data_IF_583677293505
#
_entry.id   IF_583677293505
#
_cell.length_a   1.000
_cell.length_b   1.000
_cell.length_c   1.000
_cell.angle_alpha   90.00
_cell.angle_beta   90.00
_cell.angle_gamma   90.00
#
_symmetry.space_group_name_H-M   'P 1'
#
loop_
_entity.id
_entity.type
_entity.pdbx_description
1 polymer ?
#
# COMPACT_ATOMS: atom_id res chain seq x y z
N UNK A 1 -30.45 -42.15 -2.27
CA UNK A 1 -31.19 -41.30 -3.24
C UNK A 1 -32.25 -40.41 -2.21
N UNK A 2 -32.13 -39.36 -2.36
CA UNK A 2 -33.15 -38.83 -1.39
C UNK A 2 -33.96 -37.73 -2.56
N UNK A 3 -34.97 -37.86 -2.43
CA UNK A 3 -36.17 -36.89 -3.51
C UNK A 3 -35.77 -36.12 -3.05
N UNK A 4 -35.83 -35.26 -3.38
CA UNK A 4 -35.34 -33.08 -3.33
C UNK A 4 -36.90 -32.79 -3.69
N UNK A 5 -37.69 -32.77 -2.73
CA UNK A 5 -38.92 -32.22 -2.98
C UNK A 5 -39.07 -31.00 -3.18
N UNK A 6 -38.95 -29.99 -3.74
CA UNK A 6 -38.67 -28.14 -3.50
C UNK A 6 -40.14 -28.16 -2.82
N UNK A 7 -40.21 -28.31 -1.62
CA UNK A 7 -41.52 -28.00 -0.62
C UNK A 7 -41.38 -26.57 -0.85
N UNK A 8 -42.17 -25.21 -1.44
CA UNK A 8 -42.42 -24.14 -0.80
C UNK A 8 -43.31 -24.72 0.37
N UNK A 9 -42.52 -23.63 1.59
CA UNK A 9 -43.30 -23.52 2.68
C UNK A 9 -44.37 -22.32 2.50
N UNK A 10 -44.13 -21.27 1.34
CA UNK A 10 -45.88 -20.01 1.55
C UNK A 10 -45.21 -19.28 0.07
N UNK A 11 -46.22 -18.89 -0.48
CA UNK A 11 -46.18 -18.28 -1.35
C UNK A 11 -46.98 -16.47 -0.97
N UNK A 12 -46.59 -15.19 -0.69
CA UNK A 12 -47.23 -14.00 -0.21
C UNK A 12 -47.68 -13.23 -1.30
N UNK A 13 -48.80 -12.96 -1.35
CA UNK A 13 -49.24 -11.97 -1.94
C UNK A 13 -48.73 -10.76 -1.63
N UNK A 14 -48.39 -9.69 -2.29
CA UNK A 14 -48.09 -8.55 -1.44
C UNK A 14 -48.54 -7.41 -2.75
N UNK A 15 -49.59 -6.25 -2.19
CA UNK A 15 -49.67 -5.13 -2.81
C UNK A 15 -49.32 -3.91 -2.89
N UNK A 16 -48.67 -3.13 -4.06
CA UNK A 16 -48.14 -1.93 -3.75
C UNK A 16 -48.89 -0.60 -4.44
N UNK A 17 -49.51 0.32 -3.71
CA UNK A 17 -50.34 1.05 -4.18
C UNK A 17 -49.49 2.47 -5.51
N UNK A 18 -50.34 2.74 -6.19
CA UNK A 18 -49.89 3.49 -7.13
C UNK A 18 -50.74 4.34 -7.36
N UNK A 19 -50.38 5.52 -8.25
CA UNK A 19 -51.15 6.64 -9.12
C UNK A 19 -52.19 6.18 -9.49
N UNK A 20 -51.99 5.64 -10.71
CA UNK A 20 -52.86 4.86 -11.50
C UNK A 20 -54.08 3.66 -11.49
N UNK A 21 -52.39 2.71 -11.26
CA UNK A 21 -53.13 1.20 -10.60
C UNK A 21 -52.33 0.73 -9.83
N UNK A 22 -52.91 -0.27 -8.67
CA UNK A 22 -51.98 -0.74 -7.85
C UNK A 22 -51.09 -1.73 -9.25
N UNK A 23 -49.84 -2.00 -8.10
CA UNK A 23 -48.94 -3.20 -8.57
C UNK A 23 -48.79 -4.44 -7.55
N UNK A 24 -48.83 -5.60 -8.32
CA UNK A 24 -48.61 -6.93 -7.81
C UNK A 24 -47.63 -7.34 -7.70
N UNK A 25 -47.32 -7.81 -6.02
CA UNK A 25 -46.16 -8.31 -6.10
C UNK A 25 -46.23 -10.33 -5.40
N UNK A 26 -45.40 -10.91 -5.90
CA UNK A 26 -45.36 -12.62 -4.90
C UNK A 26 -44.17 -12.53 -4.56
N UNK A 27 -43.72 -12.83 -3.44
CA UNK A 27 -42.71 -13.65 -1.95
C UNK A 27 -42.97 -14.76 -2.22
N UNK A 28 -41.63 -15.68 -2.07
CA UNK A 28 -41.81 -17.24 -1.64
C UNK A 28 -40.73 -17.01 -0.64
N UNK A 29 -41.44 -17.95 0.06
CA UNK A 29 -40.22 -18.88 0.99
C UNK A 29 -40.53 -20.06 0.87
N UNK A 30 -39.17 -20.67 0.90
CA UNK A 30 -38.51 -21.64 0.54
C UNK A 30 -38.02 -22.48 2.22
N UNK A 31 -37.98 -23.71 2.34
CA UNK A 31 -37.49 -24.41 3.54
C UNK A 31 -36.26 -24.11 4.07
N UNK A 32 -36.86 -23.66 5.34
CA UNK A 32 -35.11 -23.28 5.81
C UNK A 32 -34.82 -22.48 4.97
N UNK A 33 -35.07 -21.05 4.83
CA UNK A 33 -34.67 -19.88 3.89
C UNK A 33 -35.41 -18.24 3.60
N UNK A 34 -34.99 -17.73 4.18
CA UNK A 34 -35.33 -16.26 4.23
C UNK A 34 -36.56 -15.91 3.35
N UNK A 35 -37.60 -15.07 3.24
CA UNK A 35 -38.58 -15.02 2.39
C UNK A 35 -37.97 -13.62 1.08
N UNK A 36 -38.08 -14.30 0.00
CA UNK A 36 -37.19 -13.81 -1.06
C UNK A 36 -38.79 -12.98 -2.03
N UNK A 37 -39.06 -11.71 -2.73
CA UNK A 37 -39.90 -11.26 -3.89
C UNK A 37 -39.12 -11.74 -5.28
N UNK A 38 -40.19 -12.36 -5.99
CA UNK A 38 -40.04 -12.27 -7.20
C UNK A 38 -39.94 -11.12 -7.84
N UNK A 39 -38.85 -10.81 -8.82
CA UNK A 39 -39.02 -9.57 -9.61
C UNK A 39 -39.86 -10.18 -10.81
N UNK A 40 -40.71 -9.36 -11.50
CA UNK A 40 -41.74 -9.16 -12.59
C UNK A 40 -40.57 -8.93 -14.03
N UNK A 41 -39.30 -8.48 -13.48
CA UNK A 41 -38.65 -8.28 -14.51
C UNK A 41 -38.13 -9.67 -15.28
N UNK A 42 -37.98 -10.30 -14.33
CA UNK A 42 -37.52 -12.05 -14.57
C UNK A 42 -38.31 -12.97 -14.59
N UNK A 43 -39.66 -12.64 -14.13
CA UNK A 43 -40.77 -14.19 -13.97
C UNK A 43 -42.12 -13.28 -15.49
N UNK A 44 -41.88 -13.83 -16.39
CA UNK A 44 -42.91 -13.76 -17.28
C UNK A 44 -44.18 -13.48 -17.23
N UNK A 45 -45.18 -14.71 -15.85
CA UNK A 45 -46.16 -14.65 -15.81
C UNK A 45 -46.86 -13.19 -14.92
N UNK A 46 -45.58 -13.33 -13.75
CA UNK A 46 -45.73 -11.88 -12.94
C UNK A 46 -45.42 -10.48 -13.94
N UNK A 47 -45.13 -10.44 -14.70
CA UNK A 47 -45.20 -8.99 -16.17
C UNK A 47 -46.38 -8.74 -16.52
N UNK A 48 -47.30 -10.35 -16.91
CA UNK A 48 -48.47 -10.54 -17.66
C UNK A 48 -49.72 -9.99 -16.52
N UNK A 49 -48.87 -10.49 -15.76
CA UNK A 49 -50.39 -10.05 -14.01
C UNK A 49 -50.13 -8.54 -13.86
N UNK A 50 -48.63 -7.91 -13.86
CA UNK A 50 -48.74 -6.20 -13.64
C UNK A 50 -49.03 -5.52 -15.15
N UNK A 51 -48.53 -6.16 -16.07
CA UNK A 51 -49.35 -5.45 -17.35
C UNK A 51 -51.24 -5.59 -17.48
N UNK A 52 -51.71 -6.26 -17.03
CA UNK A 52 -52.83 -6.62 -16.83
C UNK A 52 -53.35 -5.51 -16.18
N UNK A 53 -53.01 -5.61 -15.05
CA UNK A 53 -53.83 -4.66 -14.22
C UNK A 53 -53.26 -2.88 -14.09
N UNK A 54 -52.48 -2.68 -15.00
CA UNK A 54 -52.00 -1.69 -15.01
C UNK A 54 -52.56 -0.77 -16.54
N UNK A 55 -53.07 -1.35 -17.88
CA UNK A 55 -54.20 -1.60 -18.56
C UNK A 55 -55.15 -1.65 -18.26
N UNK A 56 -56.16 -2.01 -17.32
CA UNK A 56 -57.37 -2.14 -16.71
C UNK A 56 -57.14 -1.25 -15.60
N UNK A 57 -56.55 -0.32 -15.55
CA UNK A 57 -56.05 0.78 -14.37
C UNK A 57 -56.85 -0.22 -12.69
N UNK A 58 -56.55 -1.54 -12.66
CA UNK A 58 -57.38 -2.13 -11.22
C UNK A 58 -56.27 -1.43 -9.78
N UNK A 59 -56.93 -0.99 -9.01
CA UNK A 59 -56.81 -1.34 -7.62
C UNK A 59 -56.81 -2.75 -7.20
N UNK A 60 -56.55 -2.52 -6.02
CA UNK A 60 -56.28 -3.92 -5.27
C UNK A 60 -57.59 -4.92 -4.91
N UNK A 61 -58.59 -3.71 -4.54
CA UNK A 61 -59.95 -4.60 -4.15
C UNK A 61 -61.23 -5.11 -5.45
N UNK A 62 -60.67 -3.91 -6.67
CA UNK A 62 -60.75 -4.67 -7.84
C UNK A 62 -60.01 -5.80 -8.78
N UNK A 63 -59.12 -6.18 -8.82
CA UNK A 63 -58.60 -7.11 -8.99
C UNK A 63 -58.78 -8.20 -8.29
N UNK A 64 -59.01 -8.27 -7.45
CA UNK A 64 -59.09 -9.53 -6.62
C UNK A 64 -60.41 -9.90 -6.71
N UNK A 65 -61.66 -9.18 -7.56
CA UNK A 65 -63.03 -9.53 -7.69
C UNK A 65 -62.93 -9.79 -9.56
N UNK A 66 -61.76 -9.62 -10.11
CA UNK A 66 -61.68 -9.67 -11.59
C UNK A 66 -61.17 -10.95 -11.48
N UNK A 67 -62.18 -11.82 -12.74
CA UNK A 67 -62.30 -13.58 -13.06
C UNK A 67 -60.58 -13.55 -14.18
N UNK A 68 -60.32 -12.45 -14.55
CA UNK A 68 -58.85 -12.59 -15.75
C UNK A 68 -57.97 -12.66 -14.72
N UNK A 69 -57.52 -11.33 -14.06
CA UNK A 69 -56.96 -11.38 -12.77
C UNK A 69 -56.65 -12.26 -11.88
N UNK A 70 -57.17 -13.32 -11.22
CA UNK A 70 -57.61 -14.29 -10.64
C UNK A 70 -57.15 -15.47 -10.85
N UNK A 71 -57.15 -15.81 -12.75
CA UNK A 71 -57.01 -16.99 -13.36
C UNK A 71 -55.27 -16.66 -13.38
N UNK A 72 -54.98 -15.37 -14.19
CA UNK A 72 -53.77 -14.82 -14.58
C UNK A 72 -52.81 -15.42 -13.01
N UNK A 73 -52.84 -14.81 -11.77
CA UNK A 73 -52.51 -14.73 -10.35
C UNK A 73 -52.26 -16.62 -10.48
N UNK A 74 -53.55 -17.26 -10.21
CA UNK A 74 -53.30 -18.66 -9.46
C UNK A 74 -52.71 -19.21 -10.62
N UNK A 75 -52.40 -19.00 -12.11
CA UNK A 75 -51.07 -19.64 -13.06
C UNK A 75 -49.91 -19.71 -12.60
N UNK A 76 -49.48 -18.02 -11.86
CA UNK A 76 -48.29 -17.66 -11.46
C UNK A 76 -48.28 -18.46 -10.50
N UNK A 77 -49.16 -18.87 -9.13
CA UNK A 77 -48.88 -19.47 -7.95
C UNK A 77 -48.65 -21.06 -8.57
N UNK A 78 -49.58 -21.37 -9.19
CA UNK A 78 -49.17 -22.91 -9.97
C UNK A 78 -47.85 -23.33 -10.49
N UNK A 79 -47.24 -22.30 -11.03
CA UNK A 79 -45.60 -22.57 -11.79
C UNK A 79 -45.09 -22.29 -10.49
N UNK A 80 -44.92 -21.38 -9.90
CA UNK A 80 -44.28 -20.75 -8.52
C UNK A 80 -44.06 -22.19 -7.60
N UNK A 81 -45.12 -22.75 -7.89
CA UNK A 81 -45.05 -24.28 -6.90
C UNK A 81 -44.74 -25.43 -7.28
N UNK A 82 -44.62 -25.63 -8.66
CA UNK A 82 -44.06 -26.64 -9.74
C UNK A 82 -42.72 -26.90 -9.38
N UNK A 83 -42.14 -28.03 -9.48
CA UNK A 83 -40.85 -28.67 -9.05
C UNK A 83 -39.81 -27.67 -10.23
N UNK A 84 -40.18 -27.52 -11.37
CA UNK A 84 -39.03 -26.32 -12.18
C UNK A 84 -39.33 -24.91 -12.24
N UNK A 85 -39.88 -24.60 -11.52
CA UNK A 85 -40.81 -22.91 -11.77
C UNK A 85 -39.70 -21.96 -10.93
N UNK A 86 -39.33 -21.99 -9.92
CA UNK A 86 -38.79 -22.07 -8.97
C UNK A 86 -37.23 -21.89 -9.49
N UNK A 87 -36.90 -23.07 -10.11
CA UNK A 87 -35.36 -23.58 -10.24
C UNK A 87 -35.27 -22.75 -11.59
N UNK A 88 -36.02 -22.64 -12.62
CA UNK A 88 -36.10 -21.93 -13.83
C UNK A 88 -36.07 -20.34 -13.44
N UNK A 89 -36.87 -19.93 -12.56
CA UNK A 89 -36.92 -18.03 -12.06
C UNK A 89 -35.52 -18.22 -11.32
N UNK A 90 -34.76 -18.91 -10.67
CA UNK A 90 -33.48 -18.97 -10.20
C UNK A 90 -32.50 -19.24 -11.42
N UNK A 91 -32.39 -19.49 -12.26
CA UNK A 91 -31.33 -19.71 -13.35
C UNK A 91 -31.17 -18.75 -14.04
N UNK A 92 -32.91 -17.97 -14.31
CA UNK A 92 -32.57 -16.85 -15.30
C UNK A 92 -32.15 -15.96 -14.48
N UNK A 93 -32.55 -15.55 -12.83
CA UNK A 93 -31.83 -14.67 -12.38
C UNK A 93 -30.75 -14.35 -12.33
N UNK A 94 -30.23 -15.88 -12.44
CA UNK A 94 -28.26 -15.57 -12.63
C UNK A 94 -27.67 -15.39 -13.63
N UNK A 95 -28.66 -15.62 -14.53
CA UNK A 95 -28.02 -14.94 -16.31
C UNK A 95 -28.58 -14.14 -16.28
N UNK A 96 -29.64 -13.19 -16.14
CA UNK A 96 -29.50 -11.93 -16.06
C UNK A 96 -28.45 -10.96 -15.23
N UNK A 97 -28.10 -11.77 -13.90
CA UNK A 97 -26.80 -11.52 -13.43
C UNK A 97 -25.85 -11.49 -13.88
N UNK A 98 -25.51 -12.73 -14.69
CA UNK A 98 -24.06 -12.85 -15.35
C UNK A 98 -24.16 -11.79 -16.46
N UNK A 99 -25.09 -10.99 -17.29
CA UNK A 99 -25.37 -9.98 -18.10
C UNK A 99 -24.63 -8.66 -17.86
N UNK A 100 -24.41 -8.69 -16.43
CA UNK A 100 -23.39 -7.14 -16.00
C UNK A 100 -22.16 -7.22 -16.18
N UNK A 101 -21.38 -6.77 -17.38
CA UNK A 101 -19.93 -7.04 -17.28
C UNK A 101 -19.36 -6.44 -16.16
N UNK A 102 -18.00 -7.32 -15.89
CA UNK A 102 -17.49 -6.84 -14.26
C UNK A 102 -16.99 -5.33 -14.85
N UNK A 103 -17.00 -4.61 -13.55
CA UNK A 103 -16.82 -3.46 -13.44
C UNK A 103 -14.99 -3.16 -12.84
N UNK A 104 -14.64 -3.26 -14.11
CA UNK A 104 -12.96 -3.40 -13.09
C UNK A 104 -12.14 -1.95 -13.02
N UNK A 105 -12.92 -1.02 -13.26
CA UNK A 105 -13.07 0.55 -12.80
C UNK A 105 -13.38 0.45 -11.48
N UNK A 106 -14.42 0.35 -10.93
CA UNK A 106 -15.17 0.13 -9.49
C UNK A 106 -14.37 -0.27 -8.74
N UNK A 107 -14.34 -2.10 -9.46
CA UNK A 107 -13.18 -2.72 -8.58
C UNK A 107 -11.86 -2.21 -7.94
N UNK A 108 -11.02 -1.68 -8.76
CA UNK A 108 -10.01 -1.17 -8.62
C UNK A 108 -10.09 -0.21 -7.69
N UNK A 109 -11.14 0.63 -8.25
CA UNK A 109 -11.55 1.72 -6.61
C UNK A 109 -11.46 1.16 -5.22
N UNK A 110 -12.62 0.02 -5.14
CA UNK A 110 -12.77 -0.48 -4.10
C UNK A 110 -11.29 -1.11 -3.24
N UNK A 111 -10.59 -1.51 -3.81
CA UNK A 111 -9.44 -2.31 -3.67
C UNK A 111 -8.73 -1.41 -3.15
N UNK A 112 -8.06 -0.26 -3.74
CA UNK A 112 -7.70 1.31 -3.77
C UNK A 112 -7.63 1.41 -2.11
N UNK A 113 -9.00 1.85 -2.13
CA UNK A 113 -9.47 2.47 -0.86
C UNK A 113 -9.68 1.43 0.29
N UNK A 114 -9.58 0.07 0.09
CA UNK A 114 -9.07 -1.12 1.37
C UNK A 114 -8.01 -0.68 1.52
N UNK A 115 -6.96 -0.67 0.35
CA UNK A 115 -5.61 -0.64 0.21
C UNK A 115 -4.74 0.63 0.81
N UNK A 116 -5.72 1.80 0.69
CA UNK A 116 -5.14 2.93 1.77
C UNK A 116 -5.63 2.96 3.43
N UNK A 117 -6.67 2.39 3.15
CA UNK A 117 -6.52 1.49 5.08
C UNK A 117 -5.36 0.98 5.72
N UNK A 118 -4.62 0.04 4.97
CA UNK A 118 -3.33 -0.67 5.65
C UNK A 118 -2.10 -0.22 4.70
N UNK A 119 -1.74 0.28 3.85
CA UNK A 119 -1.18 0.58 3.31
C UNK A 119 -0.66 1.85 1.76
N UNK A 120 0.04 1.26 0.80
CA UNK A 120 0.27 2.45 -0.26
C UNK A 120 -0.57 1.71 -1.36
N UNK A 121 -2.01 2.31 -1.23
CA UNK A 121 -3.12 1.83 -2.04
C UNK A 121 -2.80 2.23 -3.85
N UNK A 122 -2.55 3.53 -3.58
CA UNK A 122 -2.12 4.16 -4.97
C UNK A 122 -1.38 3.49 -5.97
N UNK A 123 -0.16 3.21 -5.13
CA UNK A 123 1.34 2.52 -5.41
C UNK A 123 0.44 1.22 -6.16
N UNK A 124 -0.11 0.54 -5.62
CA UNK A 124 -1.16 -0.80 -6.12
C UNK A 124 -1.96 -0.88 -7.03
N UNK A 125 -2.79 -0.04 -7.07
CA UNK A 125 -3.50 0.65 -8.06
C UNK A 125 -3.37 1.63 -9.51
N UNK A 126 -2.01 1.79 -9.82
CA UNK A 126 -1.44 2.43 -10.50
C UNK A 126 -0.46 1.17 -11.42
N UNK A 127 0.10 0.07 -10.68
CA UNK A 127 0.48 -0.86 -11.07
C UNK A 127 -0.52 -1.72 -11.24
N UNK A 128 -2.04 -2.16 -11.14
CA UNK A 128 -2.98 -2.67 -11.52
C UNK A 128 -2.94 -2.02 -12.93
N UNK A 129 -3.64 -0.75 -12.82
CA UNK A 129 -4.15 -0.34 -13.58
C UNK A 129 -3.21 -0.12 -15.01
N UNK A 130 -1.73 -0.05 -14.96
CA UNK A 130 -0.89 0.76 -16.18
C UNK A 130 0.18 -0.99 -16.40
N UNK A 131 -0.11 -2.40 -15.74
CA UNK A 131 0.58 -2.62 -15.87
C UNK A 131 -0.29 -4.16 -16.32
N UNK A 132 -1.20 -4.58 -15.15
CA UNK A 132 -1.36 -5.87 -15.14
C UNK A 132 -3.52 -5.62 -16.51
N UNK A 133 -4.13 -4.50 -15.89
CA UNK A 133 -5.07 -4.20 -16.38
C UNK A 133 -4.89 -3.69 -18.44
N UNK A 134 -4.24 -3.71 -18.52
CA UNK A 134 -3.19 -3.35 -19.94
C UNK A 134 -3.00 -4.63 -20.76
N UNK A 135 -2.30 -5.27 -19.38
CA UNK A 135 -2.27 -6.96 -20.36
C UNK A 135 -3.59 -8.10 -20.07
N UNK A 136 -4.47 -8.10 -19.29
CA UNK A 136 -5.45 -8.96 -18.83
C UNK A 136 -6.74 -8.70 -19.77
N UNK A 137 -7.00 -7.30 -19.57
CA UNK A 137 -8.46 -7.08 -19.96
C UNK A 137 -7.84 -6.22 -21.59
N UNK A 138 -7.05 -5.27 -21.76
CA UNK A 138 -6.56 -4.88 -23.20
C UNK A 138 -6.47 -6.10 -24.35
N UNK A 139 -5.18 -6.07 -23.91
CA UNK A 139 -4.45 -7.54 -24.71
C UNK A 139 -4.94 -9.01 -24.73
N UNK A 140 -5.27 -9.37 -23.35
CA UNK A 140 -5.84 -10.99 -23.68
C UNK A 140 -7.39 -11.25 -23.55
N UNK A 141 -8.22 -9.55 -23.63
CA UNK A 141 -9.66 -9.79 -23.53
C UNK A 141 -10.28 -10.25 -22.22
N UNK A 142 -9.79 -10.22 -21.06
CA UNK A 142 -10.49 -10.58 -19.97
C UNK A 142 -11.82 -10.07 -20.00
N UNK A 143 -12.86 -10.02 -19.18
CA UNK A 143 -13.97 -9.35 -18.96
C UNK A 143 -14.36 -9.89 -17.64
N UNK A 144 -13.66 -10.90 -16.86
CA UNK A 144 -13.80 -11.13 -15.50
C UNK A 144 -12.43 -11.42 -14.90
N UNK A 145 -11.81 -11.38 -13.44
CA UNK A 145 -11.00 -11.50 -13.24
C UNK A 145 -10.78 -13.11 -12.90
N UNK A 146 -11.32 -13.62 -12.84
CA UNK A 146 -11.47 -15.25 -12.53
C UNK A 146 -11.01 -16.10 -13.65
N UNK A 147 -11.08 -15.02 -15.02
CA UNK A 147 -10.38 -15.34 -16.21
C UNK A 147 -8.74 -15.48 -16.72
N UNK A 148 -8.22 -14.80 -15.42
CA UNK A 148 -7.18 -14.65 -15.26
C UNK A 148 -5.90 -15.57 -15.09
N UNK A 149 -6.32 -16.92 -14.68
CA UNK A 149 -6.01 -18.24 -14.45
C UNK A 149 -5.64 -18.91 -15.80
N UNK A 150 -6.27 -18.85 -16.73
CA UNK A 150 -5.91 -19.06 -17.95
C UNK A 150 -4.79 -18.90 -19.11
N UNK A 151 -4.36 -17.72 -18.42
CA UNK A 151 -3.02 -16.50 -18.90
C UNK A 151 -2.05 -16.83 -18.03
N UNK A 152 -1.78 -17.58 -17.08
CA UNK A 152 -1.06 -17.94 -16.26
C UNK A 152 0.54 -17.62 -17.02
N UNK A 153 0.68 -18.26 -17.95
CA UNK A 153 2.03 -18.32 -18.64
C UNK A 153 2.09 -17.43 -19.14
N UNK A 154 1.04 -16.76 -19.79
CA UNK A 154 1.59 -15.71 -20.71
C UNK A 154 1.57 -14.33 -19.61
N UNK A 155 1.04 -14.24 -18.71
CA UNK A 155 1.55 -13.04 -17.42
C UNK A 155 2.93 -13.10 -16.87
N UNK A 156 3.41 -14.59 -16.67
CA UNK A 156 4.38 -14.92 -15.99
C UNK A 156 5.58 -14.60 -17.38
N UNK A 157 5.53 -14.93 -18.75
CA UNK A 157 6.63 -14.04 -19.33
C UNK A 157 6.20 -12.50 -19.55
N UNK A 158 5.39 -12.12 -19.97
CA UNK A 158 4.88 -10.61 -19.75
C UNK A 158 6.03 -10.13 -18.73
N UNK A 159 5.60 -10.20 -17.38
CA UNK A 159 6.44 -9.90 -16.26
C UNK A 159 8.25 -10.02 -17.08
N UNK A 160 8.64 -10.88 -17.25
CA UNK A 160 10.11 -11.43 -17.49
C UNK A 160 10.21 -10.53 -18.82
N UNK A 161 9.34 -9.93 -19.90
CA UNK A 161 10.05 -9.00 -20.83
C UNK A 161 9.28 -7.76 -21.01
N UNK A 162 8.67 -7.44 -20.32
CA UNK A 162 7.61 -6.09 -20.06
C UNK A 162 9.06 -5.03 -19.71
N UNK A 163 9.25 -4.02 -20.52
CA UNK A 163 9.86 -2.78 -20.60
C UNK A 163 9.57 -2.02 -19.51
N UNK A 164 10.45 -1.29 -18.93
CA UNK A 164 10.12 0.44 -18.03
C UNK A 164 9.71 1.46 -18.71
N UNK A 165 9.67 2.40 -18.67
CA UNK A 165 9.62 3.81 -19.15
C UNK A 165 10.49 4.54 -19.40
N UNK A 166 11.54 3.82 -19.79
CA UNK A 166 12.80 3.69 -20.57
C UNK A 166 12.98 2.57 -21.31
N UNK A 167 12.39 2.08 -21.52
CA UNK A 167 12.47 0.98 -22.85
C UNK A 167 13.61 0.37 -22.64
N UNK A 168 13.54 -0.26 -21.01
CA UNK A 168 14.68 -0.78 -20.53
C UNK A 168 13.83 -2.24 -20.07
N UNK A 169 14.17 -3.70 -20.12
CA UNK A 169 13.70 -4.55 -19.61
C UNK A 169 13.87 -3.91 -18.01
N UNK A 170 12.74 -4.73 -16.67
CA UNK A 170 12.60 -4.85 -15.74
C UNK A 170 13.85 -5.83 -15.10
N UNK A 171 14.06 -5.11 -14.09
CA UNK A 171 15.37 -6.06 -13.33
C UNK A 171 14.70 -6.95 -12.68
N UNK A 172 15.34 -8.41 -12.09
CA UNK A 172 14.60 -9.35 -11.71
C UNK A 172 13.95 -8.65 -10.25
N UNK A 173 14.96 -7.92 -9.86
CA UNK A 173 14.59 -7.54 -8.02
C UNK A 173 12.75 -6.74 -8.42
N UNK A 174 12.48 -6.29 -9.71
CA UNK A 174 11.35 -5.48 -9.87
C UNK A 174 9.93 -6.76 -10.01
N UNK A 175 10.43 -7.73 -10.42
CA UNK A 175 9.26 -8.58 -10.47
C UNK A 175 8.49 -8.88 -9.26
N UNK A 176 8.97 -8.61 -8.31
CA UNK A 176 8.00 -8.94 -7.01
C UNK A 176 7.41 -7.72 -6.95
N UNK A 177 7.34 -6.29 -7.21
CA UNK A 177 6.83 -5.40 -6.90
C UNK A 177 6.15 -5.47 -7.69
N UNK A 178 6.41 -5.91 -9.04
CA UNK A 178 5.15 -6.17 -9.84
C UNK A 178 3.76 -7.21 -9.80
N UNK A 179 4.25 -8.30 -9.62
CA UNK A 179 3.77 -9.37 -8.88
C UNK A 179 2.84 -9.30 -7.32
N UNK A 180 3.32 -9.07 -6.62
CA UNK A 180 2.70 -8.64 -5.33
C UNK A 180 1.08 -7.63 -5.28
N UNK A 181 1.62 -6.82 -6.25
CA UNK A 181 -0.12 -5.84 -6.35
C UNK A 181 -1.30 -7.02 -6.92
N UNK A 182 -1.12 -7.79 -7.98
CA UNK A 182 -1.69 -8.55 -8.63
C UNK A 182 -2.42 -9.49 -8.01
N UNK A 183 -1.69 -10.30 -6.93
CA UNK A 183 -1.88 -11.42 -5.96
C UNK A 183 -2.89 -11.02 -4.72
N UNK A 184 -2.06 -9.72 -4.74
CA UNK A 184 -3.21 -8.92 -3.45
C UNK A 184 -4.43 -8.47 -3.90
N UNK A 185 -4.20 -8.08 -5.54
CA UNK A 185 -5.96 -7.56 -5.98
C UNK A 185 -6.47 -9.04 -6.34
N UNK A 186 -6.09 -10.00 -6.42
CA UNK A 186 -6.79 -11.42 -6.58
C UNK A 186 -7.33 -11.76 -5.31
N UNK A 187 -6.66 -11.91 -4.10
CA UNK A 187 -7.09 -12.30 -2.42
C UNK A 187 -8.33 -11.26 -1.90
N UNK A 188 -7.85 -9.90 -2.71
CA UNK A 188 -9.00 -8.78 -2.39
C UNK A 188 -10.76 -9.62 -3.13
N UNK A 189 -10.43 -9.65 -4.25
CA UNK A 189 -11.57 -10.21 -5.37
C UNK A 189 -12.26 -11.60 -5.11
N UNK A 190 -11.61 -12.32 -4.54
CA UNK A 190 -11.92 -13.83 -3.57
C UNK A 190 -12.73 -13.24 -2.26
N UNK A 191 -11.65 -12.55 -1.11
CA UNK A 191 -12.18 -12.60 0.42
C UNK A 191 -13.75 -11.59 0.12
N UNK A 192 -14.25 -10.51 -1.34
CA UNK A 192 -15.25 -9.64 -1.23
C UNK A 192 -16.13 -10.36 -2.09
N UNK A 193 -15.88 -12.23 -2.85
CA UNK A 193 -16.91 -12.76 -3.44
C UNK A 193 -17.46 -12.55 -4.89
N UNK A 194 -15.75 -11.95 -5.50
CA UNK A 194 -16.10 -11.45 -7.07
C UNK A 194 -15.80 -12.99 -7.60
N UNK A 195 -14.82 -13.21 -7.13
CA UNK A 195 -14.13 -15.09 -7.50
C UNK A 195 -14.19 -16.28 -6.66
N UNK A 196 -14.55 -17.23 -6.86
CA UNK A 196 -14.60 -18.28 -5.97
C UNK A 196 -12.68 -18.72 -5.68
N UNK A 197 -12.58 -19.77 -4.56
CA UNK A 197 -11.28 -20.02 -4.66
C UNK A 197 -10.77 -20.62 -5.74
N UNK A 198 -11.71 -21.73 -6.16
CA UNK A 198 -10.58 -22.87 -7.46
C UNK A 198 -10.75 -21.33 -8.44
N UNK A 199 -11.20 -20.35 -8.76
CA UNK A 199 -10.68 -19.03 -9.87
C UNK A 199 -9.54 -17.79 -9.48
N UNK A 200 -9.34 -18.80 -7.93
CA UNK A 200 -7.94 -17.56 -7.23
C UNK A 200 -6.27 -17.70 -7.87
N UNK A 201 -6.13 -16.47 -8.22
CA UNK A 201 -4.71 -16.83 -9.11
C UNK A 201 -3.74 -16.01 -8.62
N UNK A 202 -2.77 -16.49 -8.54
CA UNK A 202 -1.41 -15.84 -8.17
C UNK A 202 -0.16 -16.58 -8.76
N UNK A 203 0.45 -15.40 -9.06
CA UNK A 203 1.67 -15.10 -10.14
C UNK A 203 3.25 -15.34 -9.10
N UNK A 204 3.80 -16.67 -9.48
CA UNK A 204 5.24 -16.06 -8.92
C UNK A 204 6.61 -15.92 -10.43
N UNK A 205 6.81 -14.60 -10.43
CA UNK A 205 7.62 -14.78 -11.39
C UNK A 205 8.90 -14.38 -11.33
N UNK A 206 9.72 -14.92 -10.34
CA UNK A 206 11.02 -14.62 -9.24
C UNK A 206 11.87 -15.25 -10.40
N UNK A 207 13.12 -15.23 -10.58
CA UNK A 207 13.91 -16.13 -10.77
C UNK A 207 14.39 -17.64 -9.67
N UNK A 208 14.65 -18.59 -10.93
CA UNK A 208 14.64 -19.68 -9.68
C UNK A 208 16.52 -19.05 -9.31
N UNK A 209 16.64 -20.17 -8.29
CA UNK A 209 18.24 -20.12 -8.10
C UNK A 209 18.89 -20.27 -8.85
N UNK A 210 19.03 -20.98 -9.71
CA UNK A 210 19.69 -22.00 -10.79
C UNK A 210 20.02 -20.64 -12.10
N UNK A 211 18.60 -20.26 -12.36
CA UNK A 211 18.67 -18.68 -13.17
C UNK A 211 19.27 -17.49 -12.68
N UNK A 212 19.38 -17.45 -11.26
CA UNK A 212 20.25 -16.46 -10.60
C UNK A 212 21.83 -16.77 -10.50
N UNK A 213 21.88 -17.87 -10.60
CA UNK A 213 23.36 -18.80 -10.57
C UNK A 213 23.86 -18.17 -12.05
N UNK A 214 23.19 -18.64 -12.69
CA UNK A 214 23.25 -18.34 -14.26
C UNK A 214 23.80 -16.92 -14.60
N UNK A 215 22.82 -16.13 -14.56
CA UNK A 215 23.49 -15.09 -14.55
C UNK A 215 23.71 -13.99 -14.33
N UNK A 216 24.80 -15.06 -13.21
CA UNK A 216 26.20 -13.17 -12.40
C UNK A 216 25.16 -12.50 -12.37
N UNK A 217 24.14 -12.33 -11.58
CA UNK A 217 23.81 -10.84 -11.25
C UNK A 217 24.46 -10.01 -10.30
N UNK A 218 25.37 -9.00 -10.82
CA UNK A 218 25.78 -8.56 -9.31
C UNK A 218 24.74 -7.92 -8.57
N UNK A 219 25.43 -8.22 -7.15
CA UNK A 219 24.36 -7.63 -6.14
C UNK A 219 24.19 -5.64 -6.67
N UNK A 220 22.87 -5.50 -6.83
CA UNK A 220 22.76 -4.10 -7.17
C UNK A 220 22.80 -3.13 -6.26
N UNK A 221 22.49 -3.41 -4.76
CA UNK A 221 22.72 -2.63 -3.74
C UNK A 221 23.88 -1.93 -3.27
N UNK A 222 23.62 -0.27 -3.70
CA UNK A 222 24.95 0.38 -3.42
C UNK A 222 25.67 0.23 -2.35
N UNK A 223 26.74 -0.14 -2.23
CA UNK A 223 27.49 0.05 -0.91
C UNK A 223 28.40 1.39 -0.65
N UNK A 224 28.20 2.31 -0.92
CA UNK A 224 28.55 3.63 -0.70
C UNK A 224 27.96 4.43 0.67
N UNK A 225 29.19 4.04 1.31
CA UNK A 225 28.88 5.11 2.64
C UNK A 225 30.04 5.88 2.70
N UNK A 226 30.37 6.58 4.00
CA UNK A 226 31.03 7.85 4.34
C UNK A 226 31.88 6.51 5.07
N UNK A 227 33.45 7.06 5.06
CA UNK A 227 34.82 6.76 5.90
C UNK A 227 34.67 7.56 7.20
N UNK A 228 35.50 7.84 8.18
CA UNK A 228 35.52 7.84 9.09
C UNK A 228 35.98 9.43 9.21
N UNK A 229 37.24 9.81 8.34
CA UNK A 229 37.86 10.55 7.96
C UNK A 229 37.16 12.21 7.40
N UNK A 230 36.10 11.23 6.47
CA UNK A 230 35.16 12.09 5.74
C UNK A 230 34.02 12.41 6.37
N UNK A 231 33.70 11.93 7.66
CA UNK A 231 32.46 12.20 8.43
C UNK A 231 33.31 13.59 9.44
N UNK A 232 34.44 13.17 9.98
CA UNK A 232 34.81 14.18 10.94
C UNK A 232 35.58 15.32 9.81
N UNK A 233 35.58 15.71 8.84
CA UNK A 233 35.73 16.72 8.03
C UNK A 233 34.90 17.35 7.24
N UNK A 234 33.76 16.68 7.29
CA UNK A 234 32.34 17.37 6.61
C UNK A 234 31.95 18.76 7.52
N UNK A 235 32.01 19.50 8.82
CA UNK A 235 31.44 20.17 9.55
C UNK A 235 33.03 21.47 9.00
N UNK A 236 33.78 20.99 8.98
CA UNK A 236 35.33 22.26 8.74
C UNK A 236 34.77 22.54 7.08
N UNK A 237 34.79 21.52 6.37
CA UNK A 237 34.27 21.97 5.20
C UNK A 237 33.26 22.91 5.03
N UNK A 238 32.07 22.50 5.45
CA UNK A 238 30.88 23.49 5.28
C UNK A 238 30.91 24.55 5.64
N UNK A 239 31.57 24.69 6.98
CA UNK A 239 32.06 26.03 7.66
C UNK A 239 32.89 27.14 7.17
N UNK A 240 34.18 26.33 5.76
CA UNK A 240 34.60 27.25 5.04
C UNK A 240 33.55 27.82 4.28
N UNK A 241 33.28 26.71 3.67
CA UNK A 241 32.42 27.75 2.32
C UNK A 241 31.34 28.24 2.55
N UNK A 242 30.29 28.26 3.38
CA UNK A 242 29.25 29.02 3.52
C UNK A 242 29.36 29.68 5.03
N UNK A 243 30.43 30.44 4.96
CA UNK A 243 31.22 31.06 6.46
C UNK A 243 30.04 32.55 6.12
N UNK A 244 30.06 32.61 4.64
CA UNK A 244 28.91 34.36 4.47
C UNK A 244 28.08 34.13 4.25
N UNK A 245 27.24 32.42 4.03
CA UNK A 245 25.99 32.00 3.80
C UNK A 245 25.24 31.36 4.69
N UNK A 246 24.60 32.31 6.08
CA UNK A 246 24.30 31.42 7.22
C UNK A 246 22.52 30.75 6.34
N UNK A 247 22.18 30.85 5.22
CA UNK A 247 20.62 30.11 5.15
C UNK A 247 21.52 28.60 4.76
N UNK A 248 22.28 28.52 3.71
CA UNK A 248 22.90 27.32 3.42
C UNK A 248 23.57 26.50 4.53
N UNK A 249 24.31 27.58 5.23
CA UNK A 249 25.11 26.58 6.69
C UNK A 249 24.09 26.45 7.43
N UNK A 250 22.80 26.53 7.75
CA UNK A 250 22.12 26.03 8.53
C UNK A 250 21.64 25.14 7.45
N UNK A 251 20.95 25.09 6.54
CA UNK A 251 20.17 23.60 5.67
C UNK A 251 21.22 22.83 5.61
N UNK A 252 23.17 22.94 5.53
CA UNK A 252 24.16 22.37 5.33
C UNK A 252 24.13 21.49 7.16
N UNK A 253 24.05 22.47 8.30
CA UNK A 253 23.84 21.39 9.75
C UNK A 253 22.64 21.17 9.39
N UNK A 254 21.87 20.79 9.06
CA UNK A 254 20.58 20.03 9.09
C UNK A 254 20.80 18.85 8.58
N UNK A 255 21.32 18.69 7.07
CA UNK A 255 21.77 17.51 7.04
C UNK A 255 22.95 16.86 7.36
N UNK A 256 23.51 17.40 8.03
CA UNK A 256 24.95 16.81 8.49
C UNK A 256 24.11 15.96 9.78
N UNK A 257 23.47 17.01 10.57
CA UNK A 257 22.77 16.14 12.07
C UNK A 257 21.86 14.99 11.11
N UNK A 258 21.31 14.57 10.22
CA UNK A 258 20.56 13.84 9.80
C UNK A 258 21.69 12.16 9.01
N UNK A 259 22.69 12.64 8.83
CA UNK A 259 24.68 12.21 8.08
C UNK A 259 24.59 11.35 9.91
N UNK A 260 25.02 12.26 10.77
CA UNK A 260 25.69 12.25 12.06
C UNK A 260 24.87 11.43 13.47
N UNK A 261 23.76 11.11 13.25
CA UNK A 261 22.61 10.74 13.75
C UNK A 261 22.17 9.24 13.26
N UNK A 262 22.45 8.99 11.89
CA UNK A 262 21.75 7.98 10.97
C UNK A 262 20.27 8.06 10.83
N UNK A 263 19.47 9.52 11.28
CA UNK A 263 18.25 9.47 10.91
C UNK A 263 17.63 9.05 9.49
N UNK A 264 16.48 8.49 9.32
CA UNK A 264 15.73 8.34 8.37
C UNK A 264 15.32 9.87 8.37
N UNK A 265 15.51 9.53 6.61
CA UNK A 265 14.62 11.21 6.36
C UNK A 265 13.39 11.57 6.89
N UNK A 266 12.85 10.51 6.95
CA UNK A 266 11.12 11.51 7.50
C UNK A 266 11.41 11.78 8.66
N UNK A 267 12.06 11.02 9.54
CA UNK A 267 12.59 11.47 11.17
C UNK A 267 13.07 12.63 11.30
N UNK A 268 14.01 13.30 10.60
CA UNK A 268 14.71 14.42 10.16
C UNK A 268 13.86 15.95 9.91
N UNK A 269 12.93 15.07 8.79
CA UNK A 269 12.26 16.33 8.37
C UNK A 269 10.88 16.71 9.82
N UNK A 270 11.06 15.66 10.24
CA UNK A 270 9.91 15.86 11.55
C UNK A 270 10.21 16.66 12.54
N UNK A 271 11.63 16.45 12.45
CA UNK A 271 12.59 16.71 14.25
C UNK A 271 12.51 18.82 14.19
N UNK A 272 12.10 18.93 15.09
CA UNK A 272 11.58 20.15 15.48
C UNK A 272 13.23 20.66 16.80
N UNK A 273 13.50 21.71 16.68
CA UNK A 273 14.55 22.19 16.94
C UNK A 273 14.31 22.14 18.74
N UNK A 274 13.19 22.25 19.02
CA UNK A 274 13.20 22.12 20.31
C UNK A 274 13.41 20.70 21.43
N UNK A 275 13.60 19.69 20.34
CA UNK A 275 13.70 18.33 20.53
C UNK A 275 15.48 18.19 20.37
N UNK A 276 16.04 18.92 20.31
CA UNK A 276 17.85 19.28 20.51
C UNK A 276 17.83 19.21 22.08
N UNK A 277 18.97 18.31 22.67
CA UNK A 277 19.44 18.87 23.99
C UNK A 277 20.76 19.12 23.94
N UNK A 278 21.22 19.87 23.43
CA UNK A 278 22.90 19.38 23.52
C UNK A 278 23.84 20.24 25.20
N UNK A 279 22.90 21.10 25.98
CA UNK A 279 22.76 20.96 26.98
C UNK A 279 23.11 19.85 27.98
N UNK A 280 22.10 18.82 27.70
CA UNK A 280 21.86 17.93 28.57
C UNK A 280 23.22 16.90 28.41
N UNK A 281 22.91 16.32 29.98
CA UNK A 281 23.68 15.42 30.62
C UNK A 281 23.28 13.84 30.58
N UNK A 282 23.20 13.15 29.69
CA UNK A 282 24.26 13.48 28.75
C UNK A 282 23.59 14.06 27.29
N UNK A 283 24.38 14.80 26.17
CA UNK A 283 24.06 15.42 25.33
C UNK A 283 22.96 14.60 24.35
N UNK A 284 21.90 15.18 23.40
CA UNK A 284 21.03 13.95 22.85
C UNK A 284 19.92 15.13 22.82
N UNK A 285 19.07 13.83 21.35
CA UNK A 285 17.60 14.22 20.94
C UNK A 285 16.56 13.11 21.08
N UNK A 286 15.72 13.95 20.64
CA UNK A 286 14.41 12.92 20.92
C UNK A 286 13.52 13.28 19.91
N UNK A 287 13.50 11.99 19.55
CA UNK A 287 12.52 11.31 18.29
C UNK A 287 11.10 11.68 18.89
N UNK A 288 10.28 12.01 18.70
CA UNK A 288 8.44 11.90 18.52
C UNK A 288 7.53 11.63 17.52
N UNK A 289 6.85 11.36 17.57
CA UNK A 289 5.67 11.26 16.41
C UNK A 289 5.16 12.73 15.43
N UNK A 290 5.75 12.53 14.33
CA UNK A 290 6.09 13.40 13.56
C UNK A 290 5.21 13.91 12.07
N UNK A 291 4.64 14.88 12.05
CA UNK A 291 3.68 15.18 11.22
C UNK A 291 4.28 15.83 10.04
N UNK A 292 4.34 15.03 9.25
CA UNK A 292 5.35 16.09 8.08
C UNK A 292 4.42 16.26 6.54
N UNK A 293 4.42 17.57 6.27
CA UNK A 293 3.71 17.81 4.96
C UNK A 293 4.16 17.17 3.54
N UNK A 294 3.71 16.43 2.80
CA UNK A 294 4.22 15.41 1.60
C UNK A 294 2.90 14.35 1.07
N UNK A 295 3.29 13.83 0.33
CA UNK A 295 2.48 12.66 -0.06
C UNK A 295 2.15 11.29 0.62
N UNK A 296 0.97 11.39 1.33
CA UNK A 296 1.37 10.02 2.05
C UNK A 296 0.11 9.06 1.26
N UNK A 297 0.69 7.66 1.09
CA UNK A 297 -0.58 6.63 0.24
C UNK A 297 -0.74 7.32 -1.05
N UNK A 298 -0.33 8.44 -1.90
CA UNK A 298 -0.48 8.82 -2.82
C UNK A 298 -1.89 10.29 -2.83
N UNK A 299 -1.88 10.21 -1.84
CA UNK A 299 -3.06 11.82 -1.34
C UNK A 299 -1.51 12.81 -0.96
N UNK A 300 -2.40 14.14 -1.98
CA UNK A 300 -1.21 15.02 -0.83
C UNK A 300 -2.38 15.45 0.18
N UNK A 301 -1.19 15.73 1.34
CA UNK A 301 -1.94 15.84 2.41
C UNK A 301 -0.46 15.76 3.63
N UNK A 302 -1.07 15.53 5.03
CA UNK A 302 -0.30 15.77 5.80
C UNK A 302 0.21 14.15 6.10
N UNK A 303 1.45 13.90 6.13
CA UNK A 303 2.06 12.73 6.62
C UNK A 303 2.34 12.63 7.57
N UNK A 304 1.84 12.17 8.80
CA UNK A 304 1.29 11.76 10.16
C UNK A 304 2.82 10.26 10.00
N UNK A 305 4.02 10.71 10.37
CA UNK A 305 4.87 9.55 10.38
C UNK A 305 4.75 9.79 12.42
N UNK A 306 2.84 8.41 12.53
CA UNK A 306 3.26 7.68 13.60
C UNK A 306 4.50 6.80 13.96
N UNK A 307 4.61 7.64 15.12
CA UNK A 307 5.69 6.52 15.35
C UNK A 307 7.59 6.57 15.08
N UNK A 308 8.24 7.08 16.02
CA UNK A 308 9.69 7.32 15.95
C UNK A 308 10.46 6.68 14.78
N UNK A 309 9.67 5.03 14.95
CA UNK A 309 10.00 4.18 13.95
C UNK A 309 9.29 3.33 13.45
N UNK A 310 9.43 2.75 12.49
CA UNK A 310 8.73 1.53 11.71
C UNK A 310 8.26 0.50 12.76
N UNK A 311 8.72 0.43 13.79
CA UNK A 311 8.98 -0.62 14.87
C UNK A 311 8.79 -0.26 16.37
N UNK A 312 8.56 0.84 16.73
CA UNK A 312 8.44 1.43 18.23
C UNK A 312 7.07 1.76 18.28
N UNK A 313 5.71 1.86 18.66
CA UNK A 313 4.54 2.26 19.02
C UNK A 313 4.74 2.84 20.24
N UNK A 314 4.05 4.21 20.54
CA UNK A 314 4.32 5.15 21.47
C UNK A 314 5.45 5.51 22.40
N UNK A 315 6.74 5.27 22.41
CA UNK A 315 8.14 5.77 23.03
C UNK A 315 8.55 6.99 22.41
N UNK A 316 8.83 7.70 23.40
CA UNK A 316 9.85 9.14 23.47
C UNK A 316 11.31 8.47 23.31
N UNK A 317 11.91 8.29 22.06
CA UNK A 317 13.04 7.82 21.76
C UNK A 317 14.33 8.58 22.38
N UNK A 318 14.94 8.81 23.36
CA UNK A 318 15.97 9.71 23.24
C UNK A 318 17.25 9.20 22.79
N UNK A 319 17.98 9.68 21.95
CA UNK A 319 19.25 9.33 21.13
C UNK A 319 19.97 10.13 21.61
N UNK A 320 21.30 9.54 22.33
CA UNK A 320 22.68 10.06 22.45
C UNK A 320 23.54 11.01 21.50
N UNK A 321 24.17 11.67 21.65
CA UNK A 321 24.90 12.23 20.82
C UNK A 321 26.12 11.50 20.84
N UNK A 322 26.58 10.85 19.63
CA UNK A 322 27.94 9.94 19.65
C UNK A 322 28.87 10.44 18.45
N UNK A 323 28.02 10.01 17.22
CA UNK A 323 29.06 9.85 16.21
C UNK A 323 28.91 11.66 15.12
N UNK A 324 30.22 12.44 14.68
CA UNK A 324 31.41 11.21 14.64
C UNK A 324 32.33 11.52 15.74
N UNK A 325 32.00 12.09 16.59
CA UNK A 325 32.67 12.80 18.16
C UNK A 325 31.14 13.76 18.67
N UNK A 326 31.00 13.34 19.95
CA UNK A 326 29.95 14.31 20.49
C UNK A 326 30.02 15.81 20.75
N UNK A 327 31.54 16.22 20.62
CA UNK A 327 31.77 17.31 20.53
C UNK A 327 31.09 18.11 19.34
N UNK A 328 31.35 17.36 17.79
CA UNK A 328 31.01 18.06 16.73
C UNK A 328 29.65 18.19 16.88
N UNK A 329 29.13 16.90 16.80
CA UNK A 329 27.48 16.81 16.87
C UNK A 329 26.90 17.73 18.16
N UNK A 330 27.20 18.05 18.86
CA UNK A 330 26.87 18.84 19.92
C UNK A 330 26.77 20.48 19.08
N UNK A 331 27.90 20.82 18.97
CA UNK A 331 28.52 21.95 18.20
C UNK A 331 27.48 22.57 17.02
N UNK A 332 26.91 21.46 16.29
CA UNK A 332 25.98 21.46 15.04
C UNK A 332 24.61 22.06 15.74
N UNK A 333 24.32 21.08 17.06
CA UNK A 333 22.70 21.16 17.56
C UNK A 333 22.83 22.64 18.41
N UNK A 334 23.83 23.06 18.70
CA UNK A 334 24.09 24.06 19.63
C UNK A 334 23.55 25.16 18.24
N UNK A 335 24.16 25.12 16.93
CA UNK A 335 24.26 26.07 15.81
C UNK A 335 22.94 26.11 15.28
N UNK A 336 22.25 25.01 15.49
CA UNK A 336 20.70 24.53 14.87
C UNK A 336 19.76 25.22 15.85
N UNK A 337 19.85 24.89 17.03
CA UNK A 337 19.32 25.53 18.07
C UNK A 337 19.14 27.09 18.43
N UNK A 338 20.17 27.40 18.26
CA UNK A 338 20.58 29.33 18.16
C UNK A 338 19.67 30.08 17.28
N UNK A 339 19.49 29.57 15.83
CA UNK A 339 19.50 29.99 14.38
C UNK A 339 18.21 29.53 14.10
N UNK A 340 16.96 29.00 15.23
CA UNK A 340 15.71 28.06 14.32
C UNK A 340 15.01 28.41 15.97
N UNK A 341 13.67 29.17 15.47
CA UNK A 341 12.87 29.11 16.81
C UNK A 341 12.50 27.66 17.26
N UNK A 342 11.83 27.47 19.07
CA UNK A 342 11.47 25.93 18.92
C UNK A 342 10.17 25.52 18.14
N UNK A 343 9.76 25.89 17.99
CA UNK A 343 8.85 25.36 17.36
C UNK A 343 9.17 24.90 15.35
N UNK A 344 10.39 25.22 14.79
CA UNK A 344 10.40 25.41 13.65
C UNK A 344 11.36 23.84 13.37
N UNK A 345 10.82 23.15 12.88
CA UNK A 345 11.99 22.05 12.22
C UNK A 345 13.28 22.43 11.84
N UNK A 346 14.41 21.32 11.95
CA UNK A 346 15.34 21.39 11.33
C UNK A 346 15.68 21.75 9.92
N UNK A 347 14.62 21.23 9.02
CA UNK A 347 14.33 21.15 7.40
C UNK A 347 12.83 20.98 7.21
N UNK A 348 12.30 22.00 6.50
CA UNK A 348 10.84 22.54 5.94
C UNK A 348 11.26 22.14 4.55
N UNK A 349 11.30 21.07 4.13
CA UNK A 349 11.08 20.79 2.91
C UNK A 349 10.43 19.60 2.34
N UNK A 350 10.56 19.63 0.81
CA UNK A 350 10.12 18.17 0.59
C UNK A 350 10.60 17.19 0.69
N UNK A 351 10.21 15.92 0.86
CA UNK A 351 11.38 14.47 0.86
C UNK A 351 12.42 14.53 0.04
N UNK A 352 12.09 14.91 -1.12
CA UNK A 352 13.00 14.49 -2.73
C UNK A 352 13.74 15.96 -2.74
N UNK A 353 13.58 17.10 -2.07
CA UNK A 353 14.37 18.53 -1.84
C UNK A 353 15.67 17.83 -1.11
N UNK A 354 15.39 17.11 -0.02
CA UNK A 354 16.75 16.50 0.93
C UNK A 354 17.26 16.08 0.23
N UNK A 355 17.31 14.84 -0.56
CA UNK A 355 18.28 14.85 -1.57
C UNK A 355 18.93 15.40 -3.07
N UNK A 356 18.33 16.26 -3.13
CA UNK A 356 18.94 17.47 -4.45
C UNK A 356 19.40 18.44 -3.61
N UNK A 357 19.53 19.29 -2.24
CA UNK A 357 20.30 19.59 -1.74
C UNK A 357 21.29 19.10 -1.37
N UNK A 358 21.45 18.07 -0.78
CA UNK A 358 22.64 17.25 -0.28
C UNK A 358 23.32 17.05 -1.41
N UNK A 359 22.87 16.74 -2.63
CA UNK A 359 23.92 16.28 -3.71
C UNK A 359 24.48 17.66 -3.93
N UNK A 360 23.79 19.03 -4.15
CA UNK A 360 24.56 20.47 -4.33
C UNK A 360 25.62 20.56 -3.36
N UNK A 361 25.66 20.25 -1.62
CA UNK A 361 26.43 20.83 -0.95
C UNK A 361 27.77 19.77 -1.07
N UNK A 362 26.85 18.58 -1.07
CA UNK A 362 28.70 17.49 -1.60
C UNK A 362 29.02 18.56 -2.63
N UNK A 363 28.58 18.81 -3.92
CA UNK A 363 29.66 19.15 -5.40
C UNK A 363 30.16 20.48 -4.84
N UNK A 364 29.26 21.44 -4.02
CA UNK A 364 30.05 22.81 -3.72
C UNK A 364 31.37 22.57 -2.66
N UNK A 365 30.97 22.19 -1.31
CA UNK A 365 31.80 21.67 -0.55
C UNK A 365 32.84 20.09 -0.81
N UNK A 366 32.82 19.48 -1.50
CA UNK A 366 34.07 18.48 -2.11
C UNK A 366 33.85 17.39 -1.27
N UNK A 367 32.50 17.14 -0.93
CA UNK A 367 32.30 15.68 -0.48
C UNK A 367 31.79 14.89 -1.11
N UNK A 368 32.11 13.26 -0.68
CA UNK A 368 31.40 12.51 -1.74
C UNK A 368 29.76 12.54 -1.74
N UNK A 369 29.28 12.10 -2.94
CA UNK A 369 27.29 12.30 -2.69
C UNK A 369 27.29 10.37 -1.75
N UNK A 370 26.71 10.45 -0.93
CA UNK A 370 25.95 9.74 -0.61
C UNK A 370 24.53 9.76 -0.33
N UNK A 371 23.44 9.17 -0.90
CA UNK A 371 22.25 9.37 -0.98
C UNK A 371 21.59 9.39 0.34
N UNK A 372 20.58 9.97 0.77
CA UNK A 372 20.11 9.83 2.52
C UNK A 372 19.56 8.84 2.52
N UNK A 373 19.13 7.64 1.95
CA UNK A 373 18.96 6.73 2.08
C UNK A 373 20.24 5.79 3.20
N UNK A 374 21.42 6.53 2.66
CA UNK A 374 22.76 5.49 2.29
C UNK A 374 23.29 5.88 4.01
N UNK A 375 22.24 7.22 4.27
CA UNK A 375 23.30 7.92 5.68
C UNK A 375 23.19 6.96 6.89
N UNK A 376 22.21 6.29 6.96
CA UNK A 376 21.89 5.13 8.21
C UNK A 376 22.76 4.32 7.65
N UNK A 377 23.22 3.38 6.41
CA UNK A 377 24.21 2.75 6.34
C UNK A 377 25.31 3.00 6.43
N UNK A 378 26.16 4.19 6.66
CA UNK A 378 27.45 4.78 7.01
C UNK A 378 27.33 4.93 8.42
N UNK A 379 26.19 5.20 9.22
CA UNK A 379 26.29 5.53 10.74
C UNK A 379 26.45 4.25 11.08
N UNK A 380 25.35 3.09 10.90
CA UNK A 380 25.56 1.72 11.49
C UNK A 380 27.02 1.24 11.04
N UNK A 381 27.57 1.21 9.71
CA UNK A 381 29.13 0.47 8.85
C UNK A 381 30.12 1.34 10.03
N UNK A 382 30.10 2.91 10.15
CA UNK A 382 31.21 3.51 11.24
C UNK A 382 31.20 2.71 12.74
N UNK A 383 29.75 3.21 13.48
CA UNK A 383 29.26 2.29 14.30
C UNK A 383 29.85 1.13 15.30
N UNK A 384 30.19 0.05 13.76
CA UNK A 384 30.22 -1.17 14.46
C UNK A 384 31.67 -1.58 14.44
N UNK A 385 32.30 -0.55 13.11
CA UNK A 385 33.87 -0.61 13.14
C UNK A 385 33.87 -0.45 14.94
N UNK A 386 33.53 1.02 15.03
CA UNK A 386 33.80 1.36 16.36
C UNK A 386 32.93 1.11 17.98
N UNK A 387 32.86 0.14 17.59
CA UNK A 387 31.68 -0.38 18.69
C UNK A 387 32.16 -0.22 19.86
N UNK A 388 33.74 -0.45 20.00
CA UNK A 388 34.47 -0.45 21.30
C UNK A 388 34.40 0.76 21.69
N UNK A 389 34.61 1.46 21.28
CA UNK A 389 35.34 2.93 21.54
C UNK A 389 34.25 3.88 21.47
N UNK A 390 32.80 3.64 20.44
CA UNK A 390 32.18 5.11 20.66
C UNK A 390 30.94 4.42 21.38
N UNK A 391 30.84 3.11 21.72
CA UNK A 391 29.36 2.31 21.87
C UNK A 391 29.91 1.45 23.22
N UNK A 392 31.46 1.52 23.89
CA UNK A 392 31.95 0.87 24.93
C UNK A 392 31.43 -0.74 24.69
N UNK A 393 31.82 -1.57 23.72
CA UNK A 393 31.89 -2.47 23.53
C UNK A 393 30.19 -2.91 23.70
N UNK A 394 29.03 -2.41 23.46
CA UNK A 394 28.24 -2.25 23.43
C UNK A 394 27.06 -2.52 22.38
N UNK A 395 26.79 -3.36 21.33
CA UNK A 395 25.92 -3.54 19.84
C UNK A 395 24.70 -3.01 20.27
N UNK A 396 24.15 -3.58 21.40
CA UNK A 396 22.85 -2.75 21.66
C UNK A 396 22.41 -1.68 21.64
N UNK A 397 23.64 -0.77 22.33
CA UNK A 397 23.58 0.22 22.09
C UNK A 397 23.40 1.04 20.72
N UNK A 398 24.35 0.38 19.69
CA UNK A 398 24.42 0.60 18.36
C UNK A 398 22.99 0.37 17.89
N UNK A 399 22.69 -0.46 17.72
CA UNK A 399 20.64 -0.97 17.81
C UNK A 399 20.15 -0.21 17.75
N UNK A 400 19.95 0.58 19.20
CA UNK A 400 18.87 1.45 20.04
C UNK A 400 19.23 2.83 19.04
N UNK A 401 20.02 3.51 18.77
CA UNK A 401 20.86 4.66 18.37
C UNK A 401 20.48 4.38 16.86
N UNK A 402 20.27 3.18 16.52
CA UNK A 402 19.89 2.67 15.14
C UNK A 402 18.13 3.01 14.39
N UNK A 403 17.69 2.28 15.54
CA UNK A 403 16.45 3.02 15.92
C UNK A 403 15.42 1.38 15.36
N UNK A 404 16.47 0.47 15.52
CA UNK A 404 15.99 -1.24 15.09
C UNK A 404 15.83 -1.73 16.23
N UNK A 405 14.57 -2.53 15.58
CA UNK A 405 13.97 -3.44 16.67
C UNK A 405 14.60 -4.76 17.09
N UNK A 406 15.50 -5.06 16.34
CA UNK A 406 16.61 -6.27 16.54
C UNK A 406 17.90 -5.82 15.86
N UNK A 407 19.18 -6.69 16.43
CA UNK A 407 20.39 -6.27 16.02
C UNK A 407 20.49 -7.01 14.72
N UNK A 408 20.25 -7.79 14.40
CA UNK A 408 20.00 -8.76 13.06
C UNK A 408 19.58 -7.78 12.15
N UNK A 409 18.66 -6.36 12.19
CA UNK A 409 17.72 -5.59 11.30
C UNK A 409 19.35 -4.10 11.05
N UNK A 410 20.41 -4.22 12.22
CA UNK A 410 21.48 -3.32 12.29
C UNK A 410 22.66 -4.10 11.65
N UNK A 411 22.87 -5.23 11.51
CA UNK A 411 23.46 -5.88 10.88
C UNK A 411 23.03 -5.94 9.23
N UNK A 412 21.91 -6.58 8.98
CA UNK A 412 21.64 -5.56 7.22
C UNK A 412 21.72 -4.47 7.10
N UNK A 413 22.29 -3.49 7.67
CA UNK A 413 22.64 -2.26 7.29
C UNK A 413 24.30 -1.49 7.49
N UNK A 414 24.92 -2.80 8.13
CA UNK A 414 26.17 -2.83 7.84
C UNK A 414 26.95 -2.94 6.81
N UNK A 415 27.65 -2.52 6.10
CA UNK A 415 27.99 -2.80 4.77
C UNK A 415 28.78 -3.66 4.81
N UNK A 416 29.05 -5.62 4.65
CA UNK A 416 30.29 -5.72 4.96
C UNK A 416 31.20 -6.11 3.50
N UNK A 417 31.10 -4.98 2.63
CA UNK A 417 31.82 -4.85 1.50
C UNK A 417 32.28 -3.17 1.45
N UNK A 418 32.35 -2.86 2.16
CA UNK A 418 32.87 -1.54 2.12
C UNK A 418 34.65 -1.53 2.81
N UNK A 419 35.00 -0.65 1.68
CA UNK A 419 36.56 -0.34 1.73
C UNK A 419 36.56 -0.05 2.99
N UNK A 420 35.97 0.25 3.97
CA UNK A 420 36.03 1.17 5.57
C UNK A 420 35.92 -0.19 6.59
N UNK A 421 35.22 -1.39 6.09
CA UNK A 421 35.47 -2.38 6.87
C UNK A 421 36.68 -2.94 6.46
N UNK A 422 37.18 -3.18 5.25
CA UNK A 422 38.31 -4.29 5.08
C UNK A 422 39.79 -3.53 5.74
N UNK A 423 39.74 -2.10 5.61
CA UNK A 423 41.01 -1.53 6.13
C UNK A 423 41.10 -2.07 7.79
N UNK A 424 39.70 -2.58 8.54
CA UNK A 424 40.43 -2.73 10.03
C UNK A 424 40.89 -4.32 9.58
N UNK A 425 41.49 -5.06 8.81
CA UNK A 425 42.23 -6.11 8.60
C UNK A 425 43.43 -5.61 7.96
N UNK A 426 44.01 -4.28 7.28
CA UNK A 426 44.94 -4.07 7.06
C UNK A 426 45.87 -3.71 7.65
N UNK A 427 45.91 -3.94 9.36
CA UNK A 427 46.66 -4.36 10.67
C UNK A 427 47.32 -5.88 10.81
#
# INVERSE_FOLDING_TARGET
MAKSQTHIEGIYSIWRPGQESDSFRVAVKAPNQAQFVISSKTQPLLAQVNQYVKTQKLRREQAENDLHFTVLRDNLYQELKSRYGLKSYRIKEMLDLKGKKFNFEKSLQDFSDYKAMHSVGRAYSSILKKFWFSFFIEKMGCEHPREFITFKIQARTHVRTAKNKFDRPYSPNTYITLTKPLNEYMRFCHDIGHIKKDELFELNAELTLEEKKRRKLNPVRSTKTYTTNQMTQMKSKIDIHYAGNPEWKLKSYAMLFGIYTGLRRGNLLGLYAENLHPEASPPHFQVKDNVVSGWSRGQKGTIVLEDATKTSHDENVKIPFIQPSKETITEVAHFLKKNLTPKQRLLSCNPDTVAKWWRKICNEVKIPYVHPHGWRHSYATLGAIHVNDWYKGNPYLLQKCCMHASFRTTEKYIQGTSDELLKIFAD
#
